data_IF_109761876985
#
_entry.id   IF_109761876985
#
_cell.length_a   1.000
_cell.length_b   1.000
_cell.length_c   1.000
_cell.angle_alpha   90.00
_cell.angle_beta   90.00
_cell.angle_gamma   90.00
#
_symmetry.space_group_name_H-M   'P 1'
#
loop_
_entity.id
_entity.type
_entity.pdbx_description
1 polymer ?
#
# COMPACT_ATOMS: atom_id res chain seq x y z
N UNK A 1 -0.43 -6.21 19.41
CA UNK A 1 0.00 -7.64 18.39
C UNK A 1 1.16 -7.69 18.17
N UNK A 2 2.11 -8.61 18.54
CA UNK A 2 3.79 -8.58 18.16
C UNK A 2 3.29 -8.82 16.58
N UNK A 3 3.73 -8.53 15.63
CA UNK A 3 4.18 -8.96 14.56
C UNK A 3 5.27 -9.81 14.41
N UNK A 4 4.92 -11.13 14.50
CA UNK A 4 6.22 -12.06 14.52
C UNK A 4 7.04 -11.84 12.96
N UNK A 5 8.04 -11.67 13.61
CA UNK A 5 8.59 -10.85 12.17
C UNK A 5 9.24 -12.19 10.94
N UNK A 6 9.67 -13.30 12.08
CA UNK A 6 9.61 -14.46 10.75
C UNK A 6 8.32 -14.97 10.20
N UNK A 7 7.50 -14.84 10.99
CA UNK A 7 6.28 -15.28 9.81
C UNK A 7 6.04 -13.93 8.88
N UNK A 8 5.95 -13.04 9.11
CA UNK A 8 6.04 -11.86 7.68
C UNK A 8 7.14 -12.39 6.89
N UNK A 9 8.20 -12.81 7.25
CA UNK A 9 9.30 -12.68 6.62
C UNK A 9 9.06 -13.93 5.51
N UNK A 10 8.42 -15.03 6.16
CA UNK A 10 7.88 -16.26 5.38
C UNK A 10 6.80 -15.85 4.36
N UNK A 11 5.39 -15.15 5.06
CA UNK A 11 4.85 -14.90 3.98
C UNK A 11 4.66 -13.79 3.24
N UNK A 12 5.88 -13.36 3.39
CA UNK A 12 6.35 -12.18 1.69
C UNK A 12 7.37 -13.41 0.87
N UNK A 13 8.04 -14.02 1.53
CA UNK A 13 8.64 -15.10 0.81
C UNK A 13 7.87 -15.78 -0.33
N UNK A 14 7.25 -16.49 0.13
CA UNK A 14 6.13 -16.97 -0.42
C UNK A 14 4.90 -15.92 -1.32
N UNK A 15 5.01 -14.47 -1.12
CA UNK A 15 4.21 -13.85 -2.12
C UNK A 15 4.87 -13.44 -3.25
N UNK A 16 6.48 -12.66 -3.06
CA UNK A 16 7.19 -12.96 -3.98
C UNK A 16 7.50 -13.97 -5.04
N UNK A 17 7.60 -15.43 -4.55
CA UNK A 17 7.43 -16.79 -5.62
C UNK A 17 6.50 -16.72 -6.29
N UNK A 18 4.92 -16.32 -5.51
CA UNK A 18 3.84 -17.03 -6.54
C UNK A 18 3.58 -15.53 -7.29
N UNK A 19 3.89 -14.16 -7.47
CA UNK A 19 3.48 -13.26 -8.14
C UNK A 19 4.23 -13.74 -9.18
N UNK A 20 5.42 -14.30 -9.25
CA UNK A 20 5.94 -15.19 -10.48
C UNK A 20 5.61 -16.13 -11.15
N UNK A 21 4.87 -16.83 -10.63
CA UNK A 21 4.19 -18.21 -10.75
C UNK A 21 2.94 -17.59 -12.02
N UNK A 22 2.87 -18.70 -13.11
CA UNK A 22 1.11 -18.30 -13.79
C UNK A 22 0.03 -19.28 -12.86
N UNK A 23 -1.15 -18.43 -13.42
CA UNK A 23 -2.17 -18.48 -12.51
C UNK A 23 -2.68 -20.13 -11.99
N UNK A 24 -2.05 -20.74 -12.86
CA UNK A 24 -2.56 -22.87 -12.83
C UNK A 24 -1.60 -23.12 -11.39
N UNK A 25 0.04 -23.03 -11.91
CA UNK A 25 0.49 -23.38 -10.97
C UNK A 25 0.28 -22.74 -9.54
N UNK A 26 0.38 -21.59 -9.70
CA UNK A 26 -0.03 -20.63 -8.15
C UNK A 26 -0.96 -21.15 -7.35
N UNK A 27 -2.30 -21.40 -8.30
CA UNK A 27 -3.15 -22.29 -7.25
C UNK A 27 -2.93 -23.71 -6.77
N UNK A 28 -2.04 -24.69 -7.80
CA UNK A 28 -1.75 -25.69 -6.53
C UNK A 28 -0.71 -25.73 -5.60
N UNK A 29 0.03 -24.58 -5.65
CA UNK A 29 0.97 -24.10 -5.06
C UNK A 29 0.13 -23.51 -3.35
N UNK A 30 -0.89 -22.90 -4.05
CA UNK A 30 -1.63 -22.20 -2.80
C UNK A 30 -2.45 -23.57 -1.54
N UNK A 31 -2.56 -23.92 -2.63
CA UNK A 31 -3.43 -25.52 -2.21
C UNK A 31 -2.33 -26.59 -1.25
N UNK A 32 -1.46 -26.15 -2.22
CA UNK A 32 0.09 -27.13 -1.14
C UNK A 32 0.13 -26.21 0.83
N UNK A 33 0.13 -25.28 0.76
CA UNK A 33 0.65 -24.44 1.75
C UNK A 33 -0.48 -24.55 2.12
N UNK A 34 -2.03 -24.36 2.09
CA UNK A 34 -3.19 -24.15 2.89
C UNK A 34 -3.25 -25.96 3.68
N UNK A 35 -2.30 -27.00 3.06
CA UNK A 35 -2.80 -27.99 3.72
C UNK A 35 -1.58 -28.36 4.67
N UNK A 36 -0.63 -27.84 4.84
CA UNK A 36 0.63 -27.21 5.90
C UNK A 36 0.53 -25.97 6.97
N UNK A 37 -0.19 -25.22 6.48
CA UNK A 37 -0.83 -23.95 7.22
C UNK A 37 -1.93 -23.13 6.41
N UNK A 38 -3.14 -23.34 6.89
CA UNK A 38 -4.42 -22.88 6.97
C UNK A 38 -4.17 -20.93 6.80
N UNK A 39 -3.43 -20.69 7.48
CA UNK A 39 -3.77 -19.30 8.65
C UNK A 39 -2.79 -18.74 7.45
N UNK A 40 -1.61 -19.34 7.57
CA UNK A 40 -0.40 -18.57 6.12
C UNK A 40 -0.97 -18.82 4.57
N UNK A 41 -1.76 -19.39 4.13
CA UNK A 41 -2.67 -19.30 3.28
C UNK A 41 -3.61 -18.21 3.10
N UNK A 42 -4.58 -17.63 3.97
CA UNK A 42 -5.17 -16.51 4.22
C UNK A 42 -4.31 -15.34 4.06
N UNK A 43 -3.20 -15.66 4.86
CA UNK A 43 -2.63 -14.26 4.86
C UNK A 43 -1.77 -14.10 3.35
N UNK A 44 -1.73 -14.97 2.62
CA UNK A 44 -0.88 -14.86 1.62
C UNK A 44 -2.07 -14.70 -0.07
N UNK A 45 -3.33 -15.19 0.53
CA UNK A 45 -4.64 -15.27 -0.50
C UNK A 45 -4.64 -13.25 -0.39
N UNK A 46 -4.57 -12.69 1.03
CA UNK A 46 -4.87 -11.39 1.47
C UNK A 46 -4.34 -10.48 0.82
N UNK A 47 -2.73 -10.48 0.69
CA UNK A 47 -1.81 -10.19 -0.08
C UNK A 47 -2.05 -9.90 -1.87
N UNK A 48 -2.28 -11.14 -2.16
CA UNK A 48 -2.28 -11.16 -3.86
C UNK A 48 -4.06 -10.46 -4.14
N UNK A 49 -4.98 -10.56 -3.51
CA UNK A 49 -5.98 -9.76 -3.51
C UNK A 49 -6.08 -8.37 -3.36
N UNK A 50 -4.98 -7.83 -2.54
CA UNK A 50 -4.46 -6.15 -2.24
C UNK A 50 -4.31 -5.84 -3.48
N UNK A 51 -3.31 -6.94 -3.93
CA UNK A 51 -2.03 -6.40 -5.04
C UNK A 51 -3.13 -6.10 -6.24
N UNK A 52 -3.94 -7.00 -6.79
CA UNK A 52 -4.59 -7.59 -7.81
C UNK A 52 -5.78 -5.90 -7.81
N UNK A 53 -6.66 -5.96 -6.93
CA UNK A 53 -7.29 -4.05 -5.79
C UNK A 53 -6.42 -3.18 -6.67
N UNK A 54 -5.41 -3.20 -6.20
CA UNK A 54 -4.29 -2.10 -6.55
C UNK A 54 -3.76 -1.92 -7.64
N UNK A 55 -4.14 -2.62 -8.70
CA UNK A 55 -4.32 -2.35 -9.98
C UNK A 55 -5.05 -1.92 -10.92
N UNK A 56 -6.52 -2.00 -10.27
CA UNK A 56 -7.35 -1.58 -10.69
C UNK A 56 -7.64 -0.21 -10.21
N UNK A 57 -7.40 -0.01 -8.97
CA UNK A 57 -7.18 1.54 -8.18
C UNK A 57 -6.43 2.50 -8.77
N UNK A 58 -5.84 2.01 -9.54
CA UNK A 58 -4.36 2.74 -9.67
C UNK A 58 -4.76 2.89 -11.48
N UNK A 59 -5.28 2.18 -12.13
CA UNK A 59 -5.45 2.70 -13.41
C UNK A 59 -6.89 3.30 -13.72
N UNK A 60 -7.54 3.31 -12.89
CA UNK A 60 -8.52 4.58 -12.84
C UNK A 60 -8.02 5.32 -12.16
N UNK A 61 -7.24 5.65 -11.38
CA UNK A 61 -6.11 7.29 -11.13
C UNK A 61 -5.45 7.95 -12.26
N UNK A 62 -6.44 9.02 -11.84
CA UNK A 62 -5.33 9.86 -12.91
C UNK A 62 -4.80 10.66 -12.20
N UNK A 63 -3.32 10.39 -12.20
CA UNK A 63 -2.32 11.75 -11.74
C UNK A 63 -2.58 12.43 -12.16
N UNK A 64 -3.32 13.72 -11.04
CA UNK A 64 -3.67 14.96 -11.25
C UNK A 64 -4.88 15.43 -10.97
N UNK A 65 -5.70 14.51 -11.13
CA UNK A 65 -7.38 14.74 -10.83
C UNK A 65 -7.50 14.43 -9.21
N UNK A 66 -7.80 15.66 -8.65
CA UNK A 66 -7.42 15.60 -6.97
C UNK A 66 -9.81 15.89 -6.46
N UNK A 67 -9.63 14.67 -6.21
CA UNK A 67 -10.91 14.49 -6.14
C UNK A 67 -11.62 15.84 -4.89
N UNK A 68 -11.97 17.08 -5.44
CA UNK A 68 -12.68 18.62 -5.19
C UNK A 68 -13.66 17.54 -4.15
N UNK A 69 -13.72 17.49 -2.89
CA UNK A 69 -14.05 17.42 -1.85
C UNK A 69 -14.14 19.06 -0.94
N UNK A 70 -14.79 20.17 -0.78
CA UNK A 70 -15.00 20.82 0.13
C UNK A 70 -14.26 20.54 1.73
N UNK A 71 -13.44 20.27 1.94
CA UNK A 71 -12.49 20.18 3.31
C UNK A 71 -12.65 21.39 3.73
N UNK A 72 -13.85 21.73 4.76
CA UNK A 72 -13.54 22.64 6.25
C UNK A 72 -12.70 21.77 7.27
N UNK A 73 -11.52 22.19 7.07
CA UNK A 73 -10.55 22.24 8.38
C UNK A 73 -10.47 23.25 8.85
N UNK A 74 -11.14 23.43 10.34
CA UNK A 74 -10.59 24.48 10.98
C UNK A 74 -9.56 24.04 11.88
N UNK A 75 -8.43 24.27 11.16
CA UNK A 75 -6.92 23.83 11.72
C UNK A 75 -5.92 24.13 10.56
N UNK A 76 -4.81 25.02 10.92
CA UNK A 76 -3.95 25.75 10.09
C UNK A 76 -3.16 24.98 9.23
N UNK A 77 -4.02 25.34 7.91
CA UNK A 77 -3.63 24.30 6.67
C UNK A 77 -2.07 24.51 6.44
N UNK A 78 -1.09 25.21 7.24
CA UNK A 78 0.43 24.99 6.79
C UNK A 78 0.81 25.17 8.34
N UNK A 79 0.69 24.47 9.32
CA UNK A 79 0.74 24.40 10.64
C UNK A 79 2.55 24.45 10.99
N UNK A 80 3.03 24.47 9.72
CA UNK A 80 4.44 25.27 10.03
C UNK A 80 5.19 26.44 9.29
N UNK A 81 3.83 27.04 8.66
CA UNK A 81 4.12 28.49 8.14
C UNK A 81 4.91 28.65 7.37
N UNK A 82 5.40 27.76 6.39
CA UNK A 82 6.07 27.21 5.32
C UNK A 82 4.94 27.69 3.85
N UNK A 83 4.26 27.28 3.71
CA UNK A 83 3.50 27.53 2.16
C UNK A 83 3.66 29.12 1.84
N UNK A 84 3.77 29.42 0.66
CA UNK A 84 4.48 30.71 0.22
C UNK A 84 5.50 31.27 0.46
N UNK A 85 6.51 30.13 0.91
CA UNK A 85 7.88 30.89 1.73
C UNK A 85 8.39 29.95 -0.06
N UNK A 86 10.15 30.78 0.20
CA UNK A 86 11.11 30.31 -0.09
C UNK A 86 11.95 29.72 0.78
N UNK A 87 11.90 28.51 0.63
CA UNK A 87 13.46 27.29 1.93
C UNK A 87 13.94 27.30 0.17
N UNK A 88 15.35 27.84 1.07
CA UNK A 88 16.25 27.63 0.10
C UNK A 88 16.17 28.34 -1.83
N UNK A 89 16.05 27.21 -2.70
CA UNK A 89 16.01 28.00 -3.86
C UNK A 89 14.24 27.30 -4.21
N UNK A 90 13.62 26.88 -3.27
CA UNK A 90 12.21 26.43 -3.91
C UNK A 90 11.07 27.38 -2.63
N UNK A 91 10.23 27.69 -3.97
CA UNK A 91 8.78 28.17 -3.39
C UNK A 91 7.34 26.85 -3.27
N UNK A 92 7.54 26.78 -1.32
CA UNK A 92 6.82 25.94 -1.37
C UNK A 92 5.44 26.14 -1.59
N UNK A 93 4.33 25.75 -2.32
CA UNK A 93 3.07 25.56 -3.12
C UNK A 93 2.00 25.62 -1.92
N UNK A 94 2.14 24.25 -1.47
CA UNK A 94 1.00 23.27 -0.73
C UNK A 94 1.84 22.58 0.57
N UNK A 95 1.27 22.55 1.53
CA UNK A 95 1.20 21.32 2.68
C UNK A 95 1.02 20.18 2.40
N UNK A 96 1.10 19.05 2.31
CA UNK A 96 0.38 17.49 2.18
C UNK A 96 0.55 17.04 3.52
N UNK A 97 1.72 16.88 4.01
CA UNK A 97 1.81 15.86 5.54
C UNK A 97 3.25 16.66 5.95
N UNK A 98 3.68 16.16 7.13
CA UNK A 98 4.58 15.64 8.11
C UNK A 98 4.89 14.46 8.46
N UNK A 99 6.12 13.75 8.05
CA UNK A 99 6.48 12.43 8.42
C UNK A 99 7.50 12.42 10.03
N UNK A 100 6.89 11.36 10.96
CA UNK A 100 7.25 11.17 11.53
C UNK A 100 7.82 9.29 11.98
#
# INVERSE_FOLDING_TARGET
MTFDRDRWQRTRSLFDELIEMDSTARLSRLEAIGAEDPVLREEVERLLLADHGSEAALSDYLFGSSPSAPRTLTGSRDPLGVVGRIVSHFRVLEYLAAGG
#
